data_IF_356306433035
#
_entry.id   IF_356306433035
#
_cell.length_a   1.000
_cell.length_b   1.000
_cell.length_c   1.000
_cell.angle_alpha   90.00
_cell.angle_beta   90.00
_cell.angle_gamma   90.00
#
_symmetry.space_group_name_H-M   'P 1'
#
loop_
_entity.id
_entity.type
_entity.pdbx_description
1 polymer ?
#
# COMPACT_ATOMS: atom_id res chain seq x y z
N UNK A 1 46.70 36.91 6.70
CA UNK A 1 45.84 36.73 5.06
C UNK A 1 45.60 35.45 5.58
N UNK A 2 44.33 34.75 5.68
CA UNK A 2 43.48 33.73 5.37
C UNK A 2 42.59 33.70 4.49
N UNK A 3 42.66 32.70 3.26
CA UNK A 3 41.56 32.34 2.28
C UNK A 3 41.13 31.16 3.02
N UNK A 4 39.70 30.84 2.56
CA UNK A 4 39.07 30.13 2.82
C UNK A 4 38.58 29.71 0.86
N UNK A 5 38.88 28.38 0.45
CA UNK A 5 38.19 27.98 -0.69
C UNK A 5 37.21 26.97 -0.60
N UNK A 6 36.02 26.97 -0.88
CA UNK A 6 35.01 26.06 -0.84
C UNK A 6 34.82 24.97 -2.40
N UNK A 7 34.39 24.06 -2.06
CA UNK A 7 34.33 23.43 -3.30
C UNK A 7 32.98 22.75 -3.13
N UNK A 8 31.97 22.77 -3.96
CA UNK A 8 30.52 21.83 -4.01
C UNK A 8 31.44 20.76 -4.81
N UNK A 9 31.32 19.24 -4.36
CA UNK A 9 31.02 18.13 -5.22
C UNK A 9 29.01 18.15 -5.20
N UNK A 10 28.37 17.65 -6.42
CA UNK A 10 27.12 16.95 -6.70
C UNK A 10 27.69 15.74 -6.79
N UNK A 11 26.91 14.81 -6.75
CA UNK A 11 27.27 13.45 -7.04
C UNK A 11 25.25 13.15 -7.57
N UNK A 12 25.33 12.71 -8.70
CA UNK A 12 24.45 12.28 -9.68
C UNK A 12 24.43 10.73 -10.17
N UNK A 13 22.66 10.17 -9.86
CA UNK A 13 22.85 8.74 -10.54
C UNK A 13 23.08 8.83 -12.17
N UNK A 14 23.40 8.06 -12.95
CA UNK A 14 23.11 8.52 -14.25
C UNK A 14 21.78 7.69 -14.85
N UNK A 15 21.02 6.62 -14.08
CA UNK A 15 19.63 6.34 -14.19
C UNK A 15 18.99 6.40 -13.04
N UNK A 16 18.14 6.76 -12.38
CA UNK A 16 17.47 6.98 -11.30
C UNK A 16 15.50 6.61 -11.54
N UNK A 17 15.34 6.25 -10.38
CA UNK A 17 13.85 5.84 -9.77
C UNK A 17 13.33 6.69 -8.78
N UNK A 18 12.22 7.32 -9.07
CA UNK A 18 11.52 8.36 -8.26
C UNK A 18 10.04 7.98 -8.46
N UNK A 19 9.69 7.15 -7.24
CA UNK A 19 8.12 6.71 -7.36
C UNK A 19 7.55 7.48 -6.82
N UNK A 20 5.83 7.73 -7.11
CA UNK A 20 5.65 8.77 -6.13
C UNK A 20 4.08 7.93 -5.51
N UNK A 21 5.00 7.66 -3.96
CA UNK A 21 4.76 7.15 -2.60
C UNK A 21 3.36 7.82 -2.31
N UNK A 22 1.99 7.12 -2.10
CA UNK A 22 0.83 7.73 -1.48
C UNK A 22 1.67 8.01 -0.12
N UNK A 23 0.65 8.36 1.13
CA UNK A 23 1.23 8.44 2.28
C UNK A 23 0.45 7.63 3.46
N UNK A 24 -0.69 6.96 3.00
CA UNK A 24 -1.64 5.70 3.72
C UNK A 24 -2.45 5.38 2.03
N UNK A 25 -2.99 4.23 2.34
CA UNK A 25 -3.93 3.76 1.51
C UNK A 25 -5.21 3.49 2.67
N UNK A 26 -6.03 3.02 1.86
CA UNK A 26 -7.37 2.67 2.82
C UNK A 26 -7.43 0.89 1.72
N UNK A 27 -8.37 0.36 2.64
CA UNK A 27 -8.92 -1.20 2.09
C UNK A 27 -10.12 -0.34 1.12
N UNK A 28 -10.16 -1.34 0.24
CA UNK A 28 -10.96 -0.86 -1.42
C UNK A 28 -10.48 0.06 -2.22
N UNK A 29 -9.71 1.46 -2.19
CA UNK A 29 -8.74 1.99 -2.78
C UNK A 29 -8.42 1.41 -4.46
N UNK A 30 -9.00 2.33 -5.27
CA UNK A 30 -8.36 2.11 -6.24
C UNK A 30 -7.67 3.19 -7.00
N UNK A 31 -6.59 3.28 -7.46
CA UNK A 31 -5.43 4.35 -7.71
C UNK A 31 -4.18 3.84 -9.16
N UNK A 32 -4.00 5.09 -9.27
CA UNK A 32 -2.74 4.59 -10.17
C UNK A 32 -1.57 4.88 -9.66
N UNK A 33 -0.73 4.00 -9.19
CA UNK A 33 0.32 4.28 -8.98
C UNK A 33 1.53 4.33 -10.20
N UNK A 34 2.52 5.67 -9.76
CA UNK A 34 3.20 6.15 -11.07
C UNK A 34 5.03 6.13 -10.26
N UNK A 35 5.32 6.04 -11.03
CA UNK A 35 6.93 6.11 -10.92
C UNK A 35 7.83 7.08 -12.05
N UNK A 36 8.25 8.01 -12.30
CA UNK A 36 9.28 8.17 -12.96
C UNK A 36 10.75 7.96 -12.89
N UNK A 37 11.45 7.50 -14.31
CA UNK A 37 12.70 7.11 -14.50
C UNK A 37 13.14 8.13 -15.63
N UNK A 38 14.42 8.22 -14.81
CA UNK A 38 15.40 9.29 -15.30
C UNK A 38 16.85 8.71 -15.89
N UNK A 39 16.95 9.20 -17.12
CA UNK A 39 18.13 8.90 -17.91
C UNK A 39 18.75 10.13 -18.07
N UNK A 40 20.13 10.10 -17.69
CA UNK A 40 21.29 11.38 -17.48
C UNK A 40 22.55 10.81 -18.63
N UNK A 41 22.75 9.83 -18.71
CA UNK A 41 23.24 9.44 -20.08
C UNK A 41 23.65 10.56 -21.26
N UNK A 42 24.18 10.31 -22.18
CA UNK A 42 23.82 10.98 -23.61
C UNK A 42 23.46 9.86 -24.45
N UNK A 43 23.61 8.65 -23.81
CA UNK A 43 22.59 7.79 -24.93
C UNK A 43 21.13 7.06 -24.40
N UNK A 44 20.36 6.91 -25.29
CA UNK A 44 18.94 6.28 -24.91
C UNK A 44 19.24 5.12 -24.32
N UNK A 45 18.52 4.89 -23.43
CA UNK A 45 17.68 3.77 -22.83
C UNK A 45 16.56 2.79 -22.71
N UNK A 46 16.58 1.48 -22.97
CA UNK A 46 15.64 0.90 -22.98
C UNK A 46 15.64 -0.09 -22.06
N UNK A 47 14.47 -0.68 -21.07
CA UNK A 47 14.48 -1.46 -20.50
C UNK A 47 13.06 -2.03 -19.72
N UNK A 48 12.92 -2.56 -18.26
CA UNK A 48 11.86 -2.85 -17.45
C UNK A 48 11.63 -2.30 -16.41
N UNK A 49 10.35 -1.94 -15.72
CA UNK A 49 10.38 -1.55 -14.76
C UNK A 49 9.60 -2.56 -13.85
N UNK A 50 9.54 -2.84 -12.58
CA UNK A 50 9.18 -3.74 -12.01
C UNK A 50 8.61 -3.11 -10.77
N UNK A 51 6.87 -3.70 -10.43
CA UNK A 51 6.25 -3.24 -9.29
C UNK A 51 6.20 -4.25 -8.15
N UNK A 52 6.48 -4.72 -6.88
CA UNK A 52 6.03 -5.62 -6.58
C UNK A 52 5.51 -5.44 -4.97
N UNK A 53 4.42 -5.80 -3.76
CA UNK A 53 3.68 -4.95 -3.32
C UNK A 53 3.82 -6.13 -1.85
N UNK A 54 4.78 -6.13 -0.86
CA UNK A 54 4.83 -7.29 -0.35
C UNK A 54 3.97 -6.55 1.26
N UNK A 55 3.46 -7.75 2.10
CA UNK A 55 2.76 -7.77 3.34
C UNK A 55 4.10 -7.49 4.08
N UNK A 56 3.95 -6.32 5.26
CA UNK A 56 4.99 -5.64 5.89
C UNK A 56 5.65 -6.38 7.07
N UNK A 57 4.58 -7.27 7.27
CA UNK A 57 5.21 -8.43 8.57
C UNK A 57 5.53 -9.58 8.16
N UNK A 58 4.86 -10.19 7.19
CA UNK A 58 5.31 -11.47 6.94
C UNK A 58 6.47 -11.45 5.59
N UNK A 59 6.87 -10.21 4.77
CA UNK A 59 7.38 -10.20 3.76
C UNK A 59 7.31 -11.20 2.10
N UNK A 60 5.54 -11.35 2.75
CA UNK A 60 5.20 -12.49 1.73
C UNK A 60 5.06 -11.39 0.39
N UNK A 61 5.16 -11.97 -0.81
CA UNK A 61 4.52 -10.91 -1.77
C UNK A 61 3.20 -11.49 -2.15
N UNK A 62 2.14 -10.46 -1.87
CA UNK A 62 0.74 -9.91 -2.18
C UNK A 62 0.60 -9.23 -3.49
N UNK A 63 1.98 -8.93 -4.53
CA UNK A 63 1.52 -8.09 -5.71
C UNK A 63 -0.22 -8.60 -6.29
N UNK A 64 -0.32 -9.75 -6.24
CA UNK A 64 -1.39 -10.32 -7.28
C UNK A 64 -2.86 -9.84 -6.45
N UNK A 65 -2.95 -10.07 -5.33
CA UNK A 65 -4.21 -9.07 -4.26
C UNK A 65 -4.28 -8.15 -4.87
N UNK A 66 -3.24 -7.05 -4.93
CA UNK A 66 -3.46 -5.76 -5.27
C UNK A 66 -3.99 -5.96 -7.20
N UNK A 67 -4.61 -6.91 -7.76
CA UNK A 67 -4.69 -6.77 -8.88
C UNK A 67 -4.14 -6.85 -10.10
N UNK A 68 -2.50 -6.67 -9.79
CA UNK A 68 -0.89 -6.91 -10.48
C UNK A 68 -0.63 -8.18 -10.48
N UNK A 69 -1.03 -8.49 -12.08
CA UNK A 69 -0.31 -9.98 -12.38
C UNK A 69 -0.39 -9.55 -14.12
N UNK A 70 0.59 -11.18 -14.53
CA UNK A 70 1.02 -11.07 -15.53
C UNK A 70 -0.04 -11.36 -16.50
N UNK A 71 -1.39 -11.74 -16.05
CA UNK A 71 -2.17 -12.46 -17.19
C UNK A 71 -3.26 -11.22 -17.54
N UNK A 72 -2.94 -10.38 -16.87
CA UNK A 72 -3.89 -8.92 -16.84
C UNK A 72 -2.78 -7.63 -17.80
N UNK A 73 -1.98 -7.74 -18.75
CA UNK A 73 -1.20 -6.79 -19.43
C UNK A 73 -1.67 -6.21 -20.02
N UNK A 74 -2.69 -6.06 -20.67
CA UNK A 74 -3.74 -5.12 -21.65
C UNK A 74 -4.08 -4.42 -21.03
N UNK A 75 -4.50 -4.30 -19.56
CA UNK A 75 -5.58 -3.42 -18.64
C UNK A 75 -4.49 -2.36 -17.60
N UNK A 76 -3.25 -2.31 -17.74
CA UNK A 76 -2.11 -1.46 -16.73
C UNK A 76 -1.95 -2.61 -16.04
N UNK A 77 -2.28 -3.92 -15.54
CA UNK A 77 -2.07 -4.07 -14.15
C UNK A 77 -1.10 -5.55 -14.22
N UNK A 78 -0.16 -5.63 -15.14
CA UNK A 78 1.37 -6.32 -15.63
C UNK A 78 2.03 -5.73 -14.54
N UNK A 79 3.02 -6.76 -14.12
CA UNK A 79 3.75 -6.79 -12.75
C UNK A 79 4.99 -5.79 -13.38
N UNK A 80 5.29 -5.88 -14.84
CA UNK A 80 6.72 -5.38 -15.54
C UNK A 80 6.05 -4.83 -16.49
N UNK A 81 6.73 -3.27 -16.97
CA UNK A 81 6.24 -2.61 -17.68
C UNK A 81 7.49 -2.12 -18.60
N UNK A 82 7.55 -2.32 -19.92
CA UNK A 82 8.56 -1.52 -20.52
C UNK A 82 8.43 -0.76 -20.59
N UNK A 83 9.71 0.56 -21.14
CA UNK A 83 10.11 1.51 -21.14
C UNK A 83 11.25 2.05 -22.01
N UNK A 84 11.16 3.17 -22.77
CA UNK A 84 12.37 3.88 -23.95
C UNK A 84 12.45 4.80 -23.31
N UNK A 85 14.35 5.29 -23.12
CA UNK A 85 14.23 7.20 -22.38
C UNK A 85 15.10 7.28 -23.51
N UNK A 86 14.91 8.74 -23.90
CA UNK A 86 15.79 9.15 -24.89
C UNK A 86 16.96 10.07 -23.60
N UNK A 87 18.40 10.04 -24.30
CA UNK A 87 19.27 10.85 -24.22
C UNK A 87 19.00 12.19 -23.34
N UNK A 88 19.19 11.84 -21.72
CA UNK A 88 19.04 13.45 -20.80
C UNK A 88 17.36 13.36 -20.64
N UNK A 89 16.83 12.19 -20.78
CA UNK A 89 15.36 12.34 -20.77
C UNK A 89 14.66 12.06 -19.76
N UNK A 90 13.21 11.71 -19.57
CA UNK A 90 12.40 11.07 -18.40
C UNK A 90 11.30 10.41 -18.78
N UNK A 91 10.61 8.89 -18.31
CA UNK A 91 9.35 9.25 -18.74
C UNK A 91 8.61 8.40 -17.57
N UNK A 92 7.49 8.28 -17.65
CA UNK A 92 7.01 7.31 -16.35
C UNK A 92 6.01 6.24 -16.62
N UNK A 93 6.78 5.87 -15.78
CA UNK A 93 5.77 3.87 -16.11
C UNK A 93 4.67 3.74 -14.96
N UNK A 94 3.22 3.36 -15.13
CA UNK A 94 2.33 3.24 -14.18
C UNK A 94 1.58 2.17 -13.98
N UNK A 95 1.04 1.45 -12.17
CA UNK A 95 0.24 0.42 -12.40
C UNK A 95 -0.67 0.87 -11.94
N UNK A 96 -2.28 0.14 -12.42
CA UNK A 96 -3.27 0.25 -11.69
C UNK A 96 -3.24 -0.77 -10.50
N UNK A 97 -3.77 -0.21 -9.16
CA UNK A 97 -3.66 -0.91 -7.93
C UNK A 97 -5.06 -0.97 -7.35
N UNK A 98 -5.21 -2.48 -6.72
CA UNK A 98 -6.74 -1.97 -6.11
C UNK A 98 -6.59 -2.80 -4.52
N UNK A 99 -6.31 -2.12 -3.68
CA UNK A 99 -6.32 -2.19 -2.38
C UNK A 99 -7.11 -3.42 -1.85
N UNK A 100 -6.78 -4.84 -1.51
CA UNK A 100 -7.60 -5.73 -0.89
C UNK A 100 -8.45 -5.21 0.63
N UNK A 101 -8.98 -5.82 1.49
CA UNK A 101 -9.42 -5.75 2.54
C UNK A 101 -8.28 -6.95 3.16
N UNK A 102 -8.41 -6.69 4.46
CA UNK A 102 -7.40 -7.94 5.33
C UNK A 102 -6.29 -7.32 5.70
N UNK A 103 -5.55 -6.11 5.07
CA UNK A 103 -3.85 -6.10 4.58
C UNK A 103 -3.87 -4.50 5.73
N UNK A 104 -3.27 -5.03 6.57
CA UNK A 104 -2.91 -3.69 7.63
C UNK A 104 -1.65 -2.40 7.62
N UNK A 105 -0.36 -3.47 6.57
CA UNK A 105 0.14 -2.44 6.61
C UNK A 105 1.83 -3.18 5.00
N UNK A 106 2.52 -2.53 4.00
CA UNK A 106 2.33 -2.99 2.88
C UNK A 106 3.34 -2.80 2.64
N UNK A 107 4.78 -3.10 1.86
CA UNK A 107 5.78 -2.75 1.55
C UNK A 107 5.74 -2.59 0.01
N UNK A 108 5.96 -1.21 -0.56
CA UNK A 108 5.86 -1.30 -2.31
C UNK A 108 7.42 -1.19 -2.50
N UNK A 109 8.09 -1.66 -3.48
CA UNK A 109 8.84 -1.92 -3.54
C UNK A 109 8.97 -1.54 -5.47
N UNK A 110 9.73 -1.05 -5.76
CA UNK A 110 9.68 -0.39 -7.50
C UNK A 110 11.43 -0.17 -8.04
N UNK A 111 11.46 -0.94 -9.05
CA UNK A 111 12.69 -1.19 -9.25
C UNK A 111 12.56 -1.22 -10.70
N UNK A 112 13.43 -0.96 -11.35
CA UNK A 112 13.83 -0.72 -12.94
C UNK A 112 15.35 -0.87 -12.84
N UNK A 113 15.32 -1.97 -14.32
CA UNK A 113 16.62 -2.15 -15.05
C UNK A 113 16.98 -1.43 -16.63
N UNK A 114 18.05 -1.05 -17.05
CA UNK A 114 17.77 -0.29 -18.76
C UNK A 114 19.52 -0.57 -18.71
N UNK A 115 20.05 -1.58 -19.94
CA UNK A 115 21.40 -2.06 -20.10
C UNK A 115 21.69 -2.32 -18.81
N UNK A 116 22.86 -1.54 -18.50
CA UNK A 116 23.83 -1.94 -17.22
C UNK A 116 23.36 -1.09 -16.37
N UNK A 117 21.99 -0.30 -16.48
CA UNK A 117 22.06 0.31 -15.19
C UNK A 117 21.07 -0.12 -14.39
N UNK A 118 20.79 0.16 -13.02
CA UNK A 118 19.27 -0.74 -12.14
C UNK A 118 19.29 0.51 -11.34
N UNK A 119 18.31 0.63 -10.99
CA UNK A 119 17.72 1.67 -9.28
C UNK A 119 16.57 0.78 -9.12
N UNK A 120 16.29 1.46 -8.01
CA UNK A 120 15.33 1.18 -7.02
C UNK A 120 14.70 1.78 -5.78
N UNK A 121 13.52 1.56 -5.36
CA UNK A 121 12.88 2.67 -4.11
C UNK A 121 12.08 1.51 -3.97
N UNK A 122 11.87 1.63 -2.51
CA UNK A 122 11.10 0.51 -1.25
C UNK A 122 10.44 1.32 -0.17
N UNK A 123 9.22 1.40 0.29
CA UNK A 123 8.78 1.97 1.20
C UNK A 123 7.09 1.30 1.96
N UNK A 124 7.26 1.45 3.48
CA UNK A 124 6.54 1.01 3.74
C UNK A 124 5.29 1.83 4.07
N UNK A 125 4.07 1.97 3.69
CA UNK A 125 2.85 2.70 3.79
C UNK A 125 1.60 1.73 4.48
N UNK A 126 0.97 2.20 5.19
CA UNK A 126 0.04 1.85 6.06
C UNK A 126 -1.14 1.62 5.55
N UNK A 127 -2.14 0.59 5.82
CA UNK A 127 -4.03 0.39 4.86
C UNK A 127 -4.48 0.49 6.17
N UNK A 128 -5.37 1.49 5.57
CA UNK A 128 -6.32 1.76 6.95
C UNK A 128 -7.63 0.95 6.77
N UNK A 129 -7.71 0.31 8.05
CA UNK A 129 -9.05 -0.54 7.49
C UNK A 129 -10.12 0.27 7.07
N UNK A 130 -11.70 -0.01 6.16
CA UNK A 130 -12.49 0.54 5.81
C UNK A 130 -13.89 0.10 6.81
N UNK A 131 -13.69 -0.13 8.03
CA UNK A 131 -14.03 -0.27 9.17
C UNK A 131 -14.33 0.15 10.38
N UNK A 132 -14.41 0.30 11.50
CA UNK A 132 -15.35 1.08 12.22
C UNK A 132 -15.65 0.29 13.28
N UNK A 133 -15.26 -0.15 14.69
CA UNK A 133 -15.58 -0.88 16.00
C UNK A 133 -16.68 0.24 16.66
N UNK A 134 -17.87 -0.29 16.54
CA UNK A 134 -18.95 -0.39 17.56
C UNK A 134 -19.05 -1.14 18.61
N UNK A 135 -19.26 -0.42 19.65
CA UNK A 135 -19.46 -0.70 21.27
C UNK A 135 -20.58 -0.95 21.79
N UNK A 136 -21.79 -1.60 21.91
CA UNK A 136 -22.75 -1.61 22.39
C UNK A 136 -22.74 -2.00 23.85
N UNK A 137 -23.31 -1.40 24.84
CA UNK A 137 -23.17 -2.10 26.20
C UNK A 137 -24.40 -2.12 26.66
N UNK A 138 -24.81 -2.82 27.09
CA UNK A 138 -25.84 -3.19 28.11
C UNK A 138 -26.13 -3.34 29.89
N UNK A 139 -26.31 -2.30 30.42
CA UNK A 139 -26.17 -2.73 31.81
C UNK A 139 -27.31 -3.82 32.37
N UNK A 140 -27.05 -4.88 32.86
CA UNK A 140 -27.88 -5.97 33.34
C UNK A 140 -27.73 -6.02 34.85
N UNK A 141 -28.81 -5.68 35.47
CA UNK A 141 -29.22 -6.07 36.65
C UNK A 141 -30.27 -7.14 37.27
N UNK A 142 -29.61 -8.00 37.81
CA UNK A 142 -30.95 -9.32 38.45
C UNK A 142 -30.68 -9.32 40.18
N UNK A 143 -31.60 -8.96 40.75
CA UNK A 143 -32.02 -8.94 41.96
C UNK A 143 -32.11 -10.65 43.13
N UNK A 144 -31.13 -10.88 43.82
CA UNK A 144 -31.38 -12.02 44.74
C UNK A 144 -32.88 -12.38 44.25
N UNK A 145 -32.89 -13.87 44.20
CA UNK A 145 -34.14 -14.97 43.87
C UNK A 145 -34.92 -14.09 42.48
N UNK A 146 -34.26 -13.61 41.26
CA UNK A 146 -34.94 -13.01 40.23
C UNK A 146 -33.82 -13.41 39.02
N UNK A 147 -35.01 -13.84 38.12
CA UNK A 147 -34.82 -14.10 36.78
C UNK A 147 -35.07 -13.20 35.72
N UNK A 148 -34.49 -12.46 35.01
CA UNK A 148 -34.39 -11.88 33.79
C UNK A 148 -33.59 -11.86 32.38
N UNK A 149 -34.09 -11.90 31.52
CA UNK A 149 -34.04 -12.33 30.30
C UNK A 149 -33.26 -11.07 29.49
N UNK A 150 -32.33 -10.20 28.91
CA UNK A 150 -32.27 -9.59 28.20
C UNK A 150 -31.85 -9.89 26.55
N UNK A 151 -31.93 -8.36 25.84
CA UNK A 151 -31.65 -9.11 24.82
C UNK A 151 -31.38 -7.34 24.39
N UNK A 152 -29.95 -7.56 23.36
CA UNK A 152 -28.86 -6.56 22.81
C UNK A 152 -29.49 -6.98 21.58
N UNK A 153 -31.08 -5.30 21.78
CA UNK A 153 -31.98 -5.06 20.06
C UNK A 153 -30.63 -4.35 19.10
N UNK A 154 -30.17 -3.64 19.57
CA UNK A 154 -29.13 -3.33 18.22
C UNK A 154 -28.28 -4.36 17.84
N UNK A 155 -27.91 -4.98 18.19
CA UNK A 155 -27.47 -6.42 17.75
C UNK A 155 -28.31 -7.53 16.94
N UNK A 156 -29.24 -7.82 17.62
CA UNK A 156 -30.20 -8.63 17.06
C UNK A 156 -31.29 -8.21 15.85
N UNK A 157 -31.25 -6.24 15.60
CA UNK A 157 -32.25 -5.93 14.54
C UNK A 157 -30.94 -5.12 13.84
N UNK A 158 -30.16 -5.79 13.81
CA UNK A 158 -28.48 -5.01 13.17
C UNK A 158 -29.13 -5.59 11.67
N UNK A 159 -29.59 -4.68 11.00
CA UNK A 159 -29.67 -5.15 9.38
C UNK A 159 -28.54 -4.61 8.30
N UNK A 160 -27.95 -4.14 8.85
CA UNK A 160 -26.21 -4.24 7.87
C UNK A 160 -25.70 -5.21 7.52
N UNK A 161 -25.35 -5.24 6.40
CA UNK A 161 -24.82 -6.49 5.30
C UNK A 161 -23.07 -6.30 5.70
N UNK A 162 -22.45 -5.48 6.39
CA UNK A 162 -21.06 -4.82 6.82
C UNK A 162 -21.16 -5.35 7.47
N UNK A 163 -21.92 -5.41 8.38
CA UNK A 163 -21.39 -5.53 10.14
C UNK A 163 -21.17 -7.34 10.25
N UNK A 164 -19.56 -7.11 11.02
CA UNK A 164 -19.79 -8.50 11.53
C UNK A 164 -19.64 -8.26 13.30
N UNK A 165 -19.90 -9.49 13.95
CA UNK A 165 -19.65 -9.29 15.07
C UNK A 165 -18.50 -10.04 15.44
N UNK A 166 -17.83 -9.10 16.48
CA UNK A 166 -16.00 -9.57 16.79
C UNK A 166 -15.96 -10.54 18.30
N UNK A 167 -16.66 -9.81 19.08
CA UNK A 167 -17.11 -10.60 20.56
C UNK A 167 -17.75 -10.24 21.42
N UNK A 168 -18.40 -11.49 21.69
CA UNK A 168 -19.58 -10.73 23.02
C UNK A 168 -18.85 -11.24 24.74
N UNK A 169 -18.91 -10.16 25.87
CA UNK A 169 -17.98 -10.15 26.57
C UNK A 169 -19.36 -9.99 27.45
N UNK A 170 -19.35 -10.36 28.74
CA UNK A 170 -20.07 -10.74 29.80
C UNK A 170 -19.33 -10.28 31.01
N UNK A 171 -19.75 -8.93 31.58
CA UNK A 171 -18.51 -8.72 33.01
C UNK A 171 -19.73 -9.31 34.41
N UNK A 172 -19.33 -10.15 34.67
CA UNK A 172 -20.68 -10.41 36.31
C UNK A 172 -19.24 -9.60 37.43
N UNK A 173 -20.44 -8.65 38.17
CA UNK A 173 -19.73 -8.28 39.23
C UNK A 173 -20.70 -8.76 40.37
N UNK A 174 -20.15 -9.13 41.52
CA UNK A 174 -21.10 -9.82 43.17
C UNK A 174 -20.77 -8.51 44.02
#
# INVERSE_FOLDING_TARGET
QAATLEKTVVTQKEFSVTPNYPRFLREGDEMIFKSKLSNLTTLPLNGFAKLQILDAFTNEDITEKFGINQLNAAAGYNVEQSFTLNANGSTTVQWNIKVPNGVSSIIIKNVAKAGEFSDGEQKAIAVLPNRMLVTDAVPVFVKEGQTKTFVLENLKNNQSKTATNVSNTLELTT
#
